data_IF_990993316807
#
_entry.id   IF_990993316807
#
_cell.length_a   1.000
_cell.length_b   1.000
_cell.length_c   1.000
_cell.angle_alpha   90.00
_cell.angle_beta   90.00
_cell.angle_gamma   90.00
#
_symmetry.space_group_name_H-M   'P 1'
#
loop_
_entity.id
_entity.type
_entity.pdbx_description
1 polymer ?
#
# COMPACT_ATOMS: atom_id res chain seq x y z
N UNK A 1 -1.68 -10.91 9.11
CA UNK A 1 -1.27 -12.29 9.16
C UNK A 1 -1.63 -12.96 7.37
N UNK A 2 -2.16 -14.33 7.63
CA UNK A 2 -2.18 -14.67 6.04
C UNK A 2 -3.68 -14.19 5.23
N UNK A 3 -4.43 -13.87 5.84
CA UNK A 3 -5.95 -13.25 5.82
C UNK A 3 -5.58 -11.50 4.98
N UNK A 4 -4.63 -11.14 6.04
CA UNK A 4 -4.66 -9.39 5.45
C UNK A 4 -3.49 -9.58 4.51
N UNK A 5 -2.01 -10.06 4.18
CA UNK A 5 -1.60 -10.28 3.40
C UNK A 5 -2.14 -11.07 2.12
N UNK A 6 -3.18 -11.83 2.24
CA UNK A 6 -3.68 -12.37 0.90
C UNK A 6 -4.60 -11.10 0.61
N UNK A 7 -5.33 -9.82 1.33
CA UNK A 7 -6.07 -8.94 0.98
C UNK A 7 -5.13 -7.71 0.14
N UNK A 8 -4.08 -7.92 1.04
CA UNK A 8 -3.34 -6.20 0.52
C UNK A 8 -2.68 -6.90 -0.74
N UNK A 9 -2.35 -7.81 -1.18
CA UNK A 9 -1.91 -8.75 -2.40
C UNK A 9 -2.46 -8.45 -3.31
N UNK A 10 -4.05 -8.90 -3.19
CA UNK A 10 -4.77 -8.77 -4.30
C UNK A 10 -5.04 -7.41 -4.34
N UNK A 11 -5.74 -6.84 -3.21
CA UNK A 11 -6.03 -5.13 -3.71
C UNK A 11 -4.91 -4.36 -4.66
N UNK A 12 -3.82 -4.39 -3.67
CA UNK A 12 -2.71 -4.20 -4.42
C UNK A 12 -2.41 -4.72 -5.79
N UNK A 13 -2.41 -5.79 -6.69
CA UNK A 13 -2.31 -5.93 -7.40
C UNK A 13 -3.63 -5.90 -8.75
N UNK A 14 -4.87 -5.39 -8.23
CA UNK A 14 -5.94 -5.17 -8.92
C UNK A 14 -5.54 -3.50 -9.33
N UNK A 15 -4.78 -2.68 -8.61
CA UNK A 15 -4.21 -1.40 -8.84
C UNK A 15 -2.70 -1.32 -9.76
N UNK A 16 -2.14 -1.91 -9.76
CA UNK A 16 -0.92 -2.26 -10.09
C UNK A 16 -0.20 -3.73 -10.00
N UNK A 17 -0.11 -3.99 -11.31
CA UNK A 17 0.06 -5.78 -11.01
C UNK A 17 1.56 -6.31 -10.93
N UNK A 18 2.61 -5.20 -10.97
CA UNK A 18 3.97 -5.41 -10.03
C UNK A 18 3.92 -5.29 -8.40
N UNK A 19 2.43 -5.28 -8.10
CA UNK A 19 2.40 -5.17 -6.30
C UNK A 19 3.39 -5.93 -5.71
N UNK A 20 3.91 -5.06 -5.30
CA UNK A 20 4.86 -6.59 -3.62
C UNK A 20 5.01 -5.40 -2.64
N UNK A 21 4.28 -5.63 -1.54
CA UNK A 21 4.27 -4.54 -0.50
C UNK A 21 5.28 -5.88 0.97
N UNK A 22 5.53 -6.67 0.19
CA UNK A 22 6.32 -7.63 1.20
C UNK A 22 7.91 -7.79 1.03
N UNK A 23 8.80 -7.84 -0.26
CA UNK A 23 9.85 -7.73 -0.48
C UNK A 23 10.64 -6.63 -0.31
N UNK A 24 11.48 -5.93 0.63
CA UNK A 24 11.57 -4.96 1.23
C UNK A 24 13.13 -4.64 0.47
N UNK A 25 13.66 -5.64 -0.18
CA UNK A 25 14.66 -5.57 -1.31
C UNK A 25 14.32 -5.14 -2.58
N UNK A 26 13.32 -6.02 -2.89
CA UNK A 26 12.39 -5.55 -4.80
C UNK A 26 12.12 -4.32 -4.83
N UNK A 27 12.80 -3.99 -6.26
CA UNK A 27 12.12 -3.02 -6.69
C UNK A 27 11.16 -2.34 -6.94
N UNK A 28 9.62 -2.80 -6.67
CA UNK A 28 8.35 -2.33 -6.44
C UNK A 28 8.03 -1.96 -5.13
N UNK A 29 8.72 -2.37 -3.74
CA UNK A 29 8.43 -2.37 -2.55
C UNK A 29 8.02 -0.96 -1.85
N UNK A 30 8.96 0.18 -2.26
CA UNK A 30 8.33 0.92 -2.06
C UNK A 30 7.32 2.06 -3.12
N UNK A 31 7.21 1.48 -3.90
CA UNK A 31 5.63 1.97 -4.84
C UNK A 31 4.73 1.52 -4.50
N UNK A 32 4.78 -0.29 -3.90
CA UNK A 32 3.45 -1.10 -3.70
C UNK A 32 3.31 0.18 -2.23
N UNK A 33 4.16 0.19 -1.33
CA UNK A 33 3.97 1.46 -0.23
C UNK A 33 3.30 2.41 -0.30
N UNK A 34 3.42 3.07 -1.31
CA UNK A 34 2.97 4.56 -1.76
C UNK A 34 1.42 4.74 -1.83
N UNK A 35 0.70 3.27 -2.37
CA UNK A 35 -1.06 3.04 -2.52
C UNK A 35 -1.02 2.82 -1.47
N UNK A 36 -0.72 2.62 -0.23
CA UNK A 36 -1.30 2.53 1.41
C UNK A 36 -0.91 3.73 1.68
N UNK A 37 0.69 4.22 1.83
CA UNK A 37 1.05 5.41 2.72
C UNK A 37 0.93 7.47 1.83
N UNK A 38 0.79 7.02 0.62
CA UNK A 38 0.68 8.52 -0.07
C UNK A 38 -0.95 9.01 0.01
N UNK A 39 -1.29 9.62 1.61
CA UNK A 39 -2.73 9.34 1.48
C UNK A 39 -3.06 11.07 1.29
N UNK A 40 -4.29 11.35 0.49
CA UNK A 40 -4.83 11.95 -0.31
C UNK A 40 -5.11 12.15 -1.99
N UNK A 41 -3.93 10.82 -2.18
CA UNK A 41 -4.32 10.28 -3.62
C UNK A 41 -5.41 9.55 -4.19
N UNK A 42 -5.59 9.38 -5.20
CA UNK A 42 -6.71 8.57 -5.63
C UNK A 42 -5.96 7.03 -5.54
N UNK A 43 -4.72 6.81 -5.48
CA UNK A 43 -4.50 5.52 -5.69
C UNK A 43 -4.64 5.50 -4.22
N UNK A 44 -4.28 5.70 -3.23
CA UNK A 44 -4.35 5.65 -2.07
C UNK A 44 -6.15 5.42 -1.05
N UNK A 45 -6.47 6.27 -2.04
CA UNK A 45 -8.36 6.54 -1.23
C UNK A 45 -8.53 4.83 -2.36
N UNK A 46 -8.56 4.53 -3.93
CA UNK A 46 -9.11 3.36 -4.16
C UNK A 46 -8.72 2.07 -3.16
N UNK A 47 -7.22 2.13 -2.92
CA UNK A 47 -6.84 1.44 -2.47
C UNK A 47 -7.78 0.75 -0.95
N UNK A 48 -7.43 1.97 -0.03
CA UNK A 48 -8.11 2.11 1.38
C UNK A 48 -9.46 1.43 0.92
N UNK A 49 -10.43 1.41 0.10
CA UNK A 49 -11.95 1.25 -0.21
C UNK A 49 -12.03 -0.10 -0.13
N UNK A 50 -11.01 -0.94 -1.41
CA UNK A 50 -11.18 -2.25 -1.73
C UNK A 50 -10.16 -3.00 -0.69
N UNK A 51 -8.96 -2.47 0.01
CA UNK A 51 -7.88 -2.81 1.44
C UNK A 51 -9.40 -3.32 2.52
N UNK A 52 -10.38 -2.17 2.56
CA UNK A 52 -11.38 -1.99 3.87
C UNK A 52 -12.51 -3.06 3.99
N UNK A 53 -13.06 -3.23 2.65
CA UNK A 53 -14.08 -4.57 3.05
C UNK A 53 -13.31 -5.28 3.25
N UNK A 54 -12.15 -5.89 2.46
CA UNK A 54 -11.34 -7.32 3.24
C UNK A 54 -10.86 -7.45 4.65
N UNK A 55 -10.61 -6.02 4.60
CA UNK A 55 -9.99 -6.02 6.15
C UNK A 55 -11.17 -6.77 7.28
N UNK A 56 -12.06 -6.18 6.79
CA UNK A 56 -13.31 -6.29 8.03
C UNK A 56 -13.62 -7.73 8.30
N UNK A 57 -13.14 -8.25 7.19
CA UNK A 57 -13.54 -9.44 6.82
C UNK A 57 -12.19 -10.98 7.54
N UNK A 58 -11.27 -10.50 7.96
CA UNK A 58 -10.22 -10.93 8.38
C UNK A 58 -10.23 -11.44 9.71
N UNK A 59 -10.15 -12.57 10.28
CA UNK A 59 -9.65 -12.61 11.86
C UNK A 59 -9.10 -11.19 12.56
N UNK A 60 -10.17 -11.25 13.52
CA UNK A 60 -9.65 -10.05 14.58
C UNK A 60 -8.52 -9.64 15.03
N UNK A 61 -7.93 -11.30 15.86
CA UNK A 61 -6.24 -11.63 16.10
C UNK A 61 -5.57 -11.09 15.38
N UNK A 62 -5.91 -10.92 13.47
CA UNK A 62 -5.17 -9.81 12.23
C UNK A 62 -4.90 -8.76 12.46
N UNK A 63 -6.01 -8.57 12.77
CA UNK A 63 -6.58 -7.23 12.35
C UNK A 63 -6.23 -6.60 13.32
N UNK A 64 -5.93 -6.61 14.68
CA UNK A 64 -5.29 -5.67 15.73
C UNK A 64 -3.34 -6.26 15.27
N UNK A 65 -3.20 -7.30 14.86
CA UNK A 65 -1.99 -7.14 14.85
C UNK A 65 -1.32 -6.10 13.16
N UNK A 66 -2.34 -5.80 12.15
CA UNK A 66 -1.65 -5.41 11.09
C UNK A 66 -2.06 -3.91 11.88
N UNK A 67 -3.00 -3.36 12.28
CA UNK A 67 -3.53 -1.60 13.14
C UNK A 67 -2.18 -1.47 14.35
N UNK A 68 -1.91 -1.95 15.14
CA UNK A 68 -0.18 -2.13 15.94
C UNK A 68 0.67 -2.28 15.08
N UNK A 69 0.90 -2.78 13.94
CA UNK A 69 2.01 -2.71 13.07
C UNK A 69 2.13 -1.57 12.36
N UNK A 70 0.71 -0.90 11.81
CA UNK A 70 0.57 -0.02 10.81
C UNK A 70 1.49 1.47 11.07
N UNK A 71 1.84 1.78 12.50
CA UNK A 71 2.46 3.01 12.81
C UNK A 71 3.81 3.09 12.32
N UNK A 72 4.47 2.21 12.72
CA UNK A 72 5.71 1.58 12.22
C UNK A 72 5.74 1.67 10.98
N UNK A 73 4.96 0.76 9.93
CA UNK A 73 5.29 0.62 8.39
C UNK A 73 5.08 2.16 8.32
N UNK A 74 4.51 2.96 8.62
CA UNK A 74 4.51 4.46 7.26
C UNK A 74 5.50 4.72 8.29
N UNK A 75 6.06 5.38 9.43
CA UNK A 75 7.32 5.82 9.72
C UNK A 75 8.32 5.51 8.86
N UNK A 76 8.52 3.87 8.73
CA UNK A 76 9.69 3.62 8.00
C UNK A 76 9.24 3.62 6.80
N UNK A 77 8.68 3.92 6.19
CA UNK A 77 7.91 4.22 4.56
C UNK A 77 8.55 5.98 4.53
N UNK A 78 8.10 6.81 5.89
CA UNK A 78 8.53 8.27 5.25
C UNK A 78 9.76 7.80 5.14
N UNK A 79 10.66 7.50 6.01
CA UNK A 79 11.96 7.65 6.32
C UNK A 79 12.57 7.15 4.98
N UNK A 80 12.41 5.61 4.12
CA UNK A 80 12.97 5.46 3.22
C UNK A 80 12.14 5.50 1.69
N UNK A 81 11.01 6.26 1.78
CA UNK A 81 9.97 7.52 0.69
C UNK A 81 11.32 7.17 -0.66
N UNK A 82 12.35 8.51 -0.19
CA UNK A 82 13.63 8.64 -1.35
C UNK A 82 14.31 7.78 -1.92
N UNK A 83 14.63 6.77 -1.02
CA UNK A 83 15.68 5.67 -1.48
C UNK A 83 15.39 4.93 -2.79
N UNK A 84 14.21 4.78 -2.82
CA UNK A 84 13.69 3.96 -4.11
C UNK A 84 14.41 3.88 -5.20
N UNK A 85 14.51 3.45 -6.51
CA UNK A 85 14.99 3.90 -7.73
C UNK A 85 14.00 5.12 -8.22
N UNK A 86 14.73 6.20 -9.41
CA UNK A 86 14.55 7.01 -9.62
C UNK A 86 12.62 6.89 -10.45
N UNK A 87 12.22 5.67 -11.06
CA UNK A 87 11.28 5.23 -11.37
C UNK A 87 10.10 5.28 -10.62
N UNK A 88 10.71 4.71 -9.23
CA UNK A 88 9.93 4.35 -8.18
C UNK A 88 9.46 5.72 -7.56
N UNK A 89 9.91 6.69 -7.83
CA UNK A 89 9.70 8.10 -7.41
C UNK A 89 8.52 8.82 -8.53
N UNK A 90 8.54 8.36 -9.50
CA UNK A 90 7.71 8.72 -10.47
C UNK A 90 6.20 8.49 -10.19
N UNK A 91 5.17 9.70 -9.84
CA UNK A 91 4.11 9.85 -8.85
C UNK A 91 3.41 8.76 -9.40
N UNK A 92 3.11 7.85 -8.91
CA UNK A 92 1.95 6.61 -9.35
C UNK A 92 0.91 7.50 -9.84
N UNK A 93 0.81 7.51 -11.14
CA UNK A 93 0.08 8.25 -12.30
C UNK A 93 -2.02 8.33 -11.21
N UNK A 94 -1.08 9.25 -10.67
CA UNK A 94 -2.88 9.77 -10.14
C UNK A 94 -3.94 10.37 -11.11
N UNK A 95 -4.87 9.32 -11.33
CA UNK A 95 -6.09 9.75 -12.45
C UNK A 95 -6.74 11.12 -12.39
N UNK A 96 -6.67 11.46 -10.31
CA UNK A 96 -7.26 12.39 -10.26
C UNK A 96 -6.47 13.56 -10.47
N UNK A 97 -5.23 13.46 -11.08
CA UNK A 97 -4.84 15.18 -11.12
C UNK A 97 -4.91 15.54 -12.53
N UNK A 98 -6.03 15.99 -13.08
CA UNK A 98 -6.83 16.41 -14.40
C UNK A 98 -8.02 16.15 -14.37
N UNK A 99 -8.95 16.61 -13.05
CA UNK A 99 -10.18 17.19 -13.22
C UNK A 99 -10.23 18.89 -13.08
N UNK A 100 -10.88 19.64 -13.83
CA UNK A 100 -10.28 20.74 -13.61
C UNK A 100 -11.53 21.61 -12.53
#
# INVERSE_FOLDING_TARGET
GPCIAACTDVTGKSLFCLYDDVDSNGPFFLTSLAYTFEHGTCNSRAFMTEFGMCFASCPKKEQKAHSASYVFKIQWYKDNRGNGPSWAKVPITDPCVGSP
#
